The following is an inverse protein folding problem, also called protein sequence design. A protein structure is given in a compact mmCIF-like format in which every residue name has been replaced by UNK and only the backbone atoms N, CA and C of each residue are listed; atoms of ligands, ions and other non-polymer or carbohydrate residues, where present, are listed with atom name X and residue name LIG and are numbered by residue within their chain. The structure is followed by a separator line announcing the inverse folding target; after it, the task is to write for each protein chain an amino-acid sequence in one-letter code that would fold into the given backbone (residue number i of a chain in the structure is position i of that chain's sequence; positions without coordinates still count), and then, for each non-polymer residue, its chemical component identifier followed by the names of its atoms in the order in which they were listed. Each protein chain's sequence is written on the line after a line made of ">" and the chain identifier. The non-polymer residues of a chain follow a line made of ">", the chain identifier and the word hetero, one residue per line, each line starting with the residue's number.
data_IF_514022994308
#
_entry.id   IF_514022994308
#
_cell.length_a   1.000
_cell.length_b   1.000
_cell.length_c   1.000
_cell.angle_alpha   90.00
_cell.angle_beta   90.00
_cell.angle_gamma   90.00
#
_symmetry.space_group_name_H-M   'P 1'
#
loop_
_entity.id
_entity.type
_entity.pdbx_description
1 polymer ?
#
# COMPACT_ATOMS: atom_id res chain seq x y z
N UNK A 1 53.80 -16.68 10.26
CA UNK A 1 52.61 -16.78 9.45
C UNK A 1 51.27 -16.37 9.80
N UNK A 2 50.97 -17.08 10.68
CA UNK A 2 49.94 -16.15 10.90
C UNK A 2 49.53 -14.80 11.52
N UNK A 3 50.63 -14.03 12.07
CA UNK A 3 50.52 -12.73 12.03
C UNK A 3 50.73 -11.70 10.83
N UNK A 4 51.32 -12.11 10.03
CA UNK A 4 51.26 -11.58 8.54
C UNK A 4 50.20 -11.68 8.42
N UNK A 5 49.17 -12.44 8.31
CA UNK A 5 48.29 -12.95 7.84
C UNK A 5 46.60 -11.70 8.30
N UNK A 6 46.81 -11.38 9.78
CA UNK A 6 46.17 -10.56 10.20
C UNK A 6 46.20 -9.03 9.52
N UNK A 7 47.54 -9.13 9.74
CA UNK A 7 47.85 -7.49 9.40
C UNK A 7 47.44 -6.92 7.44
N UNK A 8 47.35 -8.19 7.03
CA UNK A 8 46.50 -8.27 5.26
C UNK A 8 45.08 -8.34 5.76
N UNK A 9 44.53 -8.60 6.63
CA UNK A 9 43.41 -8.65 6.27
C UNK A 9 43.06 -6.94 7.04
N UNK A 10 43.58 -6.26 7.60
CA UNK A 10 43.22 -4.85 8.58
C UNK A 10 43.58 -4.04 7.32
N UNK A 11 44.47 -4.53 6.37
CA UNK A 11 44.84 -3.44 5.47
C UNK A 11 43.63 -3.36 4.46
N UNK A 12 43.36 -4.63 4.24
CA UNK A 12 42.08 -4.90 3.74
C UNK A 12 40.78 -3.89 3.90
N UNK A 13 40.82 -4.42 5.04
CA UNK A 13 39.73 -3.23 5.68
C UNK A 13 39.53 -1.81 5.29
N UNK A 14 40.88 -1.18 5.40
CA UNK A 14 41.07 0.11 5.42
C UNK A 14 40.67 0.32 3.56
N UNK A 15 40.65 -0.58 2.70
CA UNK A 15 40.88 -0.43 1.34
C UNK A 15 39.27 -1.02 1.26
N UNK A 16 38.67 -1.01 1.68
CA UNK A 16 37.05 -1.16 1.44
C UNK A 16 36.02 -0.09 1.04
N UNK A 17 35.17 0.27 -0.03
CA UNK A 17 34.46 1.31 -0.26
C UNK A 17 33.68 2.20 0.29
N UNK A 18 33.40 3.33 0.27
CA UNK A 18 32.65 3.91 0.66
C UNK A 18 31.17 3.24 0.54
N UNK A 19 29.93 3.20 1.73
CA UNK A 19 29.15 2.75 1.18
C UNK A 19 28.26 3.41 0.11
N UNK A 20 27.70 3.25 -0.72
CA UNK A 20 27.06 3.97 -1.75
C UNK A 20 25.78 4.56 -0.89
N UNK A 21 25.89 5.99 -1.56
CA UNK A 21 25.08 6.94 -1.26
C UNK A 21 23.35 6.64 -1.18
N UNK A 22 22.70 6.87 -0.51
CA UNK A 22 20.78 7.30 -0.21
C UNK A 22 20.61 7.86 -1.59
N UNK A 23 21.22 7.46 -2.96
CA UNK A 23 20.16 8.36 -4.06
C UNK A 23 18.90 7.78 -3.64
N UNK A 24 17.97 8.32 -3.41
CA UNK A 24 16.61 8.82 -3.31
C UNK A 24 15.93 7.79 -4.64
N UNK A 25 16.19 6.95 -4.73
CA UNK A 25 15.12 5.74 -6.08
C UNK A 25 13.97 6.97 -6.64
N UNK A 26 13.71 7.48 -7.66
CA UNK A 26 12.24 8.30 -8.10
C UNK A 26 11.33 7.29 -8.26
N UNK A 27 10.24 7.78 -7.60
CA UNK A 27 9.16 6.45 -7.23
C UNK A 27 8.73 6.83 -8.69
N UNK A 28 7.64 5.86 -9.07
CA UNK A 28 7.52 5.30 -10.56
C UNK A 28 5.70 5.87 -10.89
N UNK A 29 5.62 6.19 -11.96
CA UNK A 29 4.78 7.28 -12.01
C UNK A 29 3.24 6.33 -12.36
N UNK A 30 2.16 6.59 -11.53
CA UNK A 30 0.71 6.18 -11.31
C UNK A 30 0.47 6.46 -12.39
N UNK A 31 0.91 7.24 -13.52
CA UNK A 31 -0.01 7.77 -14.35
C UNK A 31 0.77 7.36 -15.96
N UNK A 32 0.74 5.78 -16.15
CA UNK A 32 1.10 5.43 -17.74
C UNK A 32 -0.26 4.96 -17.90
N UNK A 33 -1.16 4.89 -17.74
CA UNK A 33 -2.40 4.39 -17.98
C UNK A 33 -3.74 5.29 -17.73
N UNK A 34 -5.03 5.73 -18.67
CA UNK A 34 -6.01 6.44 -18.43
C UNK A 34 -7.41 5.60 -17.87
N UNK A 35 -8.33 6.10 -16.94
CA UNK A 35 -9.06 5.23 -16.22
C UNK A 35 -10.73 5.70 -17.69
N UNK A 36 -11.61 4.04 -17.70
CA UNK A 36 -12.82 4.53 -18.45
C UNK A 36 -13.79 5.21 -17.83
N UNK A 37 -14.93 5.33 -18.66
CA UNK A 37 -16.06 6.52 -17.91
C UNK A 37 -17.49 6.20 -18.64
N UNK A 38 -18.61 6.23 -17.65
CA UNK A 38 -19.60 5.56 -18.08
C UNK A 38 -20.70 6.50 -18.11
N UNK A 39 -21.98 6.63 -18.55
CA UNK A 39 -22.53 7.95 -18.72
C UNK A 39 -24.17 7.61 -18.42
N UNK A 40 -25.17 8.64 -18.22
CA UNK A 40 -25.84 9.01 -17.04
C UNK A 40 -26.97 8.29 -16.98
N UNK A 41 -27.97 7.71 -18.28
CA UNK A 41 -28.81 6.79 -19.22
C UNK A 41 -28.41 5.61 -17.86
N UNK A 42 -27.03 5.29 -18.26
CA UNK A 42 -26.69 3.32 -17.69
C UNK A 42 -26.13 3.95 -16.20
N UNK A 43 -26.32 5.30 -15.84
CA UNK A 43 -26.28 5.31 -14.19
C UNK A 43 -27.66 5.29 -13.36
N UNK A 44 -28.68 5.52 -13.69
CA UNK A 44 -29.98 5.65 -13.69
C UNK A 44 -30.15 4.27 -13.39
N UNK A 45 -30.37 3.39 -14.44
CA UNK A 45 -30.36 2.52 -14.32
C UNK A 45 -29.65 1.36 -13.32
N UNK A 46 -27.93 1.63 -12.71
CA UNK A 46 -27.24 1.07 -11.76
C UNK A 46 -27.94 1.65 -10.47
N UNK A 47 -28.37 2.55 -9.68
CA UNK A 47 -29.07 2.61 -8.79
C UNK A 47 -30.45 3.15 -8.16
N UNK A 48 -31.72 2.28 -9.64
CA UNK A 48 -32.98 1.97 -9.92
C UNK A 48 -33.13 3.85 -8.87
N UNK A 49 -32.75 4.45 -9.26
CA UNK A 49 -33.46 5.80 -9.13
C UNK A 49 -33.48 6.39 -10.89
N UNK A 50 -34.56 7.14 -11.23
CA UNK A 50 -34.17 7.33 -12.51
C UNK A 50 -33.78 9.21 -12.18
N UNK A 51 -33.17 9.58 -12.89
CA UNK A 51 -32.53 10.75 -12.63
C UNK A 51 -30.73 10.85 -12.24
N UNK A 52 -30.21 9.09 -12.70
CA UNK A 52 -28.97 9.29 -11.74
C UNK A 52 -27.64 9.95 -13.07
N UNK A 53 -26.81 10.95 -12.70
CA UNK A 53 -25.43 10.95 -12.98
C UNK A 53 -24.62 9.47 -12.89
N UNK A 54 -23.86 8.89 -13.59
CA UNK A 54 -22.57 7.80 -13.83
C UNK A 54 -21.65 8.50 -13.22
N UNK A 55 -20.45 7.90 -12.54
CA UNK A 55 -19.34 7.36 -12.51
C UNK A 55 -18.95 6.34 -12.30
N UNK A 56 -17.91 6.14 -12.26
CA UNK A 56 -16.80 4.77 -13.00
C UNK A 56 -15.83 4.04 -11.85
N UNK A 57 -15.86 2.79 -11.97
CA UNK A 57 -15.15 2.05 -10.24
C UNK A 57 -13.73 0.99 -11.44
N UNK A 58 -12.85 1.31 -10.56
CA UNK A 58 -11.22 0.08 -11.37
C UNK A 58 -11.19 -1.08 -11.55
N UNK A 59 -11.37 -1.76 -10.13
CA UNK A 59 -10.79 -3.08 -9.59
C UNK A 59 -11.48 -3.57 -8.21
N UNK A 60 -11.88 -4.98 -8.12
CA UNK A 60 -12.17 -5.55 -6.84
C UNK A 60 -11.59 -5.25 -6.06
N UNK A 61 -12.13 -5.04 -4.67
CA UNK A 61 -10.99 -5.06 -3.59
C UNK A 61 -10.83 -5.78 -2.85
N UNK A 62 -9.17 -6.29 -3.17
CA UNK A 62 -8.62 -7.40 -2.36
C UNK A 62 -8.78 -7.39 -0.82
N UNK A 63 -8.58 -8.25 -0.54
CA UNK A 63 -9.10 -8.30 1.21
C UNK A 63 -9.44 -10.19 1.08
N UNK A 64 -9.85 -10.06 2.37
CA UNK A 64 -10.04 -11.49 3.13
C UNK A 64 -11.82 -11.66 3.85
N UNK A 65 -12.38 -12.78 3.53
CA UNK A 65 -13.48 -12.65 4.42
C UNK A 65 -13.66 -13.58 5.94
N UNK A 66 -14.52 -12.53 6.72
CA UNK A 66 -14.10 -12.82 7.95
C UNK A 66 -15.28 -13.66 8.37
N UNK A 67 -15.08 -15.10 8.85
CA UNK A 67 -16.27 -15.98 9.46
C UNK A 67 -15.92 -16.60 10.71
N UNK A 68 -17.75 -16.93 11.01
CA UNK A 68 -17.55 -17.39 12.56
C UNK A 68 -18.61 -18.53 12.61
N UNK A 69 -18.33 -19.64 12.57
CA UNK A 69 -19.19 -21.19 12.79
C UNK A 69 -19.86 -21.00 11.30
N UNK A 70 -19.19 -20.58 10.41
CA UNK A 70 -19.32 -20.57 9.02
C UNK A 70 -19.65 -19.53 8.62
N UNK A 71 -20.24 -18.75 9.45
CA UNK A 71 -21.34 -17.26 9.33
C UNK A 71 -20.21 -15.93 9.00
N UNK A 72 -20.42 -15.30 7.86
CA UNK A 72 -19.72 -14.28 7.45
C UNK A 72 -19.98 -13.23 8.35
N UNK A 73 -18.86 -12.77 9.04
CA UNK A 73 -19.22 -11.32 9.68
C UNK A 73 -18.58 -10.00 9.52
N UNK A 74 -18.11 -10.21 8.25
CA UNK A 74 -17.42 -8.89 7.39
C UNK A 74 -16.21 -9.39 6.34
N UNK A 75 -15.60 -7.90 5.64
CA UNK A 75 -14.75 -8.23 4.83
C UNK A 75 -13.86 -7.70 5.31
N UNK A 76 -12.27 -8.15 4.83
CA UNK A 76 -10.69 -7.34 5.31
C UNK A 76 -10.64 -6.69 4.18
N UNK A 77 -10.14 -5.60 3.72
CA UNK A 77 -9.06 -5.02 2.78
C UNK A 77 -8.09 -4.46 3.51
N UNK A 78 -6.64 -4.52 2.57
CA UNK A 78 -5.68 -3.86 2.44
C UNK A 78 -5.59 -2.58 1.76
N UNK A 79 -5.62 -1.43 2.26
CA UNK A 79 -5.25 -0.27 1.53
C UNK A 79 -4.09 -0.08 0.80
N UNK A 80 -2.88 -0.90 0.85
CA UNK A 80 -1.88 -1.29 0.01
C UNK A 80 -2.24 -2.02 -1.38
N UNK A 81 -2.76 -3.04 -0.85
CA UNK A 81 -3.21 -3.90 -1.69
C UNK A 81 -4.49 -3.55 -3.26
N UNK A 82 -5.24 -2.92 -2.28
CA UNK A 82 -6.64 -1.92 -3.06
C UNK A 82 -5.86 -1.21 -4.33
N UNK A 83 -5.29 0.08 -3.33
CA UNK A 83 -5.39 1.35 -4.11
C UNK A 83 -3.42 1.79 -4.34
N UNK A 84 -2.96 0.62 -3.75
CA UNK A 84 -1.28 1.07 -4.05
C UNK A 84 -1.19 2.02 -3.08
N UNK A 85 -1.60 2.09 -1.76
CA UNK A 85 -1.25 2.93 -0.70
C UNK A 85 0.15 3.38 -0.28
N UNK A 86 0.58 4.48 -0.82
CA UNK A 86 2.02 5.05 -0.41
C UNK A 86 1.72 6.19 0.84
N UNK A 87 2.54 5.60 1.75
CA UNK A 87 2.85 6.37 2.94
C UNK A 87 4.15 7.89 2.44
N UNK A 88 4.19 8.52 3.51
CA UNK A 88 4.79 10.02 3.56
C UNK A 88 6.09 9.82 2.44
N UNK A 89 6.75 8.78 2.88
CA UNK A 89 8.63 8.73 2.28
C UNK A 89 8.72 8.27 1.19
N UNK A 90 7.48 8.35 0.21
CA UNK A 90 7.11 7.45 -0.72
C UNK A 90 7.42 6.06 -1.15
N UNK A 91 7.01 5.87 0.04
CA UNK A 91 6.94 4.26 0.24
C UNK A 91 5.53 3.83 0.75
N UNK A 92 5.46 2.26 0.16
CA UNK A 92 4.32 1.44 0.60
C UNK A 92 3.69 1.76 2.07
N UNK A 93 2.64 1.93 2.41
CA UNK A 93 1.69 2.53 3.76
C UNK A 93 0.53 1.18 3.81
N UNK A 94 0.62 0.77 4.60
CA UNK A 94 -0.72 -0.37 4.86
C UNK A 94 -1.19 -0.77 6.21
N UNK A 95 -2.73 -0.56 5.97
CA UNK A 95 -3.59 -1.00 7.05
C UNK A 95 -4.74 -1.75 6.31
N UNK A 96 -5.35 -2.75 7.84
CA UNK A 96 -6.27 -3.76 7.17
C UNK A 96 -7.13 -3.08 7.50
N UNK A 97 -8.61 -3.24 6.89
CA UNK A 97 -9.73 -2.56 7.08
C UNK A 97 -10.96 -3.06 7.32
N UNK A 98 -12.02 -3.50 8.64
CA UNK A 98 -12.69 -4.57 8.58
C UNK A 98 -13.93 -4.15 8.44
N UNK A 99 -14.96 -4.49 7.31
CA UNK A 99 -16.46 -3.70 7.12
C UNK A 99 -17.42 -4.55 7.07
N UNK A 100 -18.12 -4.60 7.79
CA UNK A 100 -19.06 -5.22 8.48
C UNK A 100 -20.01 -5.38 6.81
N UNK A 101 -21.01 -6.53 7.12
CA UNK A 101 -21.64 -7.34 5.55
C UNK A 101 -22.92 -5.99 5.53
N UNK A 102 -23.02 -5.21 6.18
CA UNK A 102 -24.21 -3.48 5.70
C UNK A 102 -23.39 -3.06 5.54
N UNK A 103 -21.75 -2.77 5.48
CA UNK A 103 -20.87 -1.68 4.60
C UNK A 103 -20.77 -0.79 5.58
N UNK A 104 -21.19 -0.74 7.08
CA UNK A 104 -20.10 -0.30 7.84
C UNK A 104 -18.51 -0.53 8.68
N UNK A 105 -17.38 0.23 8.57
CA UNK A 105 -16.21 -0.42 9.05
C UNK A 105 -16.48 -0.57 10.56
N UNK A 106 -15.91 -1.70 10.87
CA UNK A 106 -15.92 -2.78 11.87
C UNK A 106 -14.64 -2.20 13.02
N UNK A 107 -13.55 -2.47 12.53
CA UNK A 107 -12.31 -1.90 12.73
C UNK A 107 -11.32 -2.09 11.66
N UNK A 108 -10.18 -0.81 11.95
CA UNK A 108 -8.98 -1.16 11.03
C UNK A 108 -7.85 -0.80 12.16
N UNK A 109 -6.34 -1.34 11.34
CA UNK A 109 -5.54 -1.77 11.92
C UNK A 109 -3.53 -1.31 11.08
N UNK A 110 -3.06 -0.32 11.48
CA UNK A 110 -1.90 -0.30 11.03
C UNK A 110 -0.91 -1.64 10.86
N UNK A 111 -0.33 -2.03 9.70
CA UNK A 111 0.29 -3.11 9.52
C UNK A 111 1.96 -2.85 8.86
N UNK A 112 2.01 -2.26 8.50
CA UNK A 112 3.14 -1.63 7.91
C UNK A 112 3.37 0.28 7.52
N UNK A 113 4.48 0.63 8.16
CA UNK A 113 4.68 2.34 7.46
C UNK A 113 5.97 2.26 8.10
N UNK A 114 6.66 2.94 6.97
CA UNK A 114 8.23 3.76 7.15
C UNK A 114 8.11 4.74 7.18
N UNK A 115 7.47 5.62 8.20
CA UNK A 115 7.50 6.80 8.30
C UNK A 115 8.77 7.72 9.18
N UNK A 116 9.61 8.69 8.62
CA UNK A 116 10.54 9.64 9.67
C UNK A 116 9.66 9.81 11.01
N UNK A 117 10.46 9.99 11.84
CA UNK A 117 9.89 10.18 13.09
C UNK A 117 10.26 12.19 13.21
N UNK A 118 9.20 13.03 13.14
CA UNK A 118 9.55 14.06 13.11
C UNK A 118 9.41 14.63 14.48
N UNK A 119 10.54 14.99 15.08
CA UNK A 119 10.95 15.76 16.08
C UNK A 119 11.16 17.24 16.17
N UNK A 120 10.33 17.79 15.98
CA UNK A 120 9.85 19.09 16.56
C UNK A 120 10.66 19.65 17.60
N UNK A 121 11.77 19.89 17.47
CA UNK A 121 12.73 19.95 18.98
C UNK A 121 11.86 21.74 19.55
#
# INVERSE_FOLDING_TARGET
>A
MRLLSLLFCLLAAALAPPAPGRAEVAAIPATAIDPATPDPALAEMLFSTPGLALQREAGGVPGWTARKDGVVVGHIGSTWEIAGSVGYSGRPLDVLVAITPDGHIARARLMAHNEPVLTLG
#
